data_IF_773669015882
#
_entry.id   IF_773669015882
#
_cell.length_a   1.000
_cell.length_b   1.000
_cell.length_c   1.000
_cell.angle_alpha   90.00
_cell.angle_beta   90.00
_cell.angle_gamma   90.00
#
_symmetry.space_group_name_H-M   'P 1'
#
loop_
_entity.id
_entity.type
_entity.pdbx_description
1 polymer ?
#
# COMPACT_ATOMS: atom_id res chain seq x y z
N UNK A 1 -2.76 24.09 -7.98
CA UNK A 1 -3.68 22.68 -7.48
C UNK A 1 -3.69 22.11 -6.00
N UNK A 2 -4.97 21.62 -5.79
CA UNK A 2 -4.56 20.71 -4.56
C UNK A 2 -3.56 19.51 -4.63
N UNK A 3 -3.12 18.87 -3.63
CA UNK A 3 -2.48 17.78 -3.17
C UNK A 3 -2.79 16.66 -2.38
N UNK A 4 -3.24 15.39 -2.27
CA UNK A 4 -3.16 14.65 -1.37
C UNK A 4 -1.90 14.42 -0.21
N UNK A 5 -1.76 14.55 0.91
CA UNK A 5 -1.10 14.24 1.35
C UNK A 5 -1.61 13.00 2.31
N UNK A 6 -0.51 11.85 2.37
CA UNK A 6 -1.15 10.59 3.01
C UNK A 6 0.30 10.06 4.02
N UNK A 7 -0.94 9.90 5.60
CA UNK A 7 0.51 9.08 6.22
C UNK A 7 -0.47 7.94 6.58
N UNK A 8 0.49 6.67 7.60
CA UNK A 8 0.22 5.51 7.64
C UNK A 8 0.28 5.62 9.19
N UNK A 9 -1.34 5.20 10.17
CA UNK A 9 -0.93 4.86 11.25
C UNK A 9 -0.64 3.72 12.00
N UNK A 10 0.51 2.89 12.15
CA UNK A 10 0.96 1.91 12.45
C UNK A 10 0.24 1.44 13.63
N UNK A 11 -0.20 2.08 15.00
CA UNK A 11 -0.81 1.42 16.26
C UNK A 11 -1.91 1.50 15.47
N UNK A 12 -2.62 2.89 15.41
CA UNK A 12 -3.92 3.13 15.34
C UNK A 12 -5.02 1.78 14.06
N UNK A 13 -3.93 1.47 13.06
CA UNK A 13 -4.34 0.84 11.84
C UNK A 13 -5.32 1.55 11.28
N UNK A 14 -4.67 2.61 10.89
CA UNK A 14 -5.07 3.52 9.83
C UNK A 14 -4.07 4.09 9.07
N UNK A 15 -5.21 5.11 8.09
CA UNK A 15 -4.26 5.82 7.35
C UNK A 15 -4.97 7.58 7.69
N UNK A 16 -4.13 8.51 7.38
CA UNK A 16 -4.42 9.96 7.45
C UNK A 16 -4.41 10.68 5.89
N UNK A 17 -5.84 10.83 5.98
CA UNK A 17 -5.29 12.05 4.42
C UNK A 17 -6.02 13.29 4.65
N UNK A 18 -5.14 14.15 4.11
CA UNK A 18 -4.77 15.53 4.22
C UNK A 18 -4.65 16.79 2.83
N UNK A 19 -5.98 17.14 2.52
CA UNK A 19 -6.13 18.06 1.18
C UNK A 19 -5.09 19.35 1.59
N UNK A 20 -4.22 19.35 0.93
CA UNK A 20 -3.19 20.47 1.16
C UNK A 20 -3.48 21.35 -0.45
N UNK A 21 -4.30 22.75 -0.09
CA UNK A 21 -5.28 23.83 -1.73
C UNK A 21 -3.87 24.58 -1.62
N UNK A 22 -3.09 24.90 -0.52
CA UNK A 22 -2.01 26.36 -1.39
C UNK A 22 -0.69 26.08 -0.60
N UNK A 23 0.14 26.54 0.11
CA UNK A 23 1.23 26.87 0.91
C UNK A 23 1.45 26.68 2.38
N UNK A 24 0.48 27.11 3.02
CA UNK A 24 -0.34 26.94 3.86
C UNK A 24 -1.67 26.44 4.26
N UNK A 25 -2.13 26.24 3.22
CA UNK A 25 -3.94 25.39 3.32
C UNK A 25 -3.97 23.81 3.96
N UNK A 26 -4.52 23.48 4.65
CA UNK A 26 -4.44 22.26 4.54
C UNK A 26 -5.99 22.00 5.22
N UNK A 27 -6.78 20.91 4.83
CA UNK A 27 -8.10 20.29 5.13
C UNK A 27 -8.07 19.80 6.58
N UNK A 28 -8.96 19.51 7.44
CA UNK A 28 -9.15 18.71 8.31
C UNK A 28 -8.57 17.19 7.90
N UNK A 29 -7.42 16.19 8.57
CA UNK A 29 -7.17 15.15 8.49
C UNK A 29 -8.85 13.78 8.38
N UNK A 30 -8.47 13.35 7.33
CA UNK A 30 -9.70 12.15 7.50
C UNK A 30 -9.04 10.85 7.93
N UNK A 31 -9.66 10.47 8.85
CA UNK A 31 -8.87 8.71 8.97
C UNK A 31 -9.76 7.93 8.49
N UNK A 32 -8.72 7.23 7.56
CA UNK A 32 -9.28 6.20 6.76
C UNK A 32 -8.88 4.50 7.25
N UNK A 33 -9.92 3.30 7.74
CA UNK A 33 -9.53 2.24 8.29
C UNK A 33 -8.60 1.67 7.31
N UNK A 34 -7.71 1.08 8.02
CA UNK A 34 -6.80 -0.06 6.83
C UNK A 34 -6.14 -0.96 7.20
N UNK A 35 -6.90 -1.63 8.65
CA UNK A 35 -6.18 -2.77 9.35
C UNK A 35 -5.67 -2.71 9.81
N UNK A 36 -3.92 -3.93 10.26
CA UNK A 36 -3.49 -4.03 10.86
C UNK A 36 -2.04 -3.83 10.57
N UNK A 37 -1.39 -3.13 11.15
CA UNK A 37 0.11 -2.44 10.93
C UNK A 37 0.35 -1.77 9.38
N UNK A 38 -0.68 -1.07 9.14
CA UNK A 38 -0.14 0.12 8.03
C UNK A 38 1.08 0.61 8.33
N UNK A 39 1.98 0.44 6.92
CA UNK A 39 3.33 0.91 7.19
C UNK A 39 3.53 2.47 6.17
N UNK A 40 3.35 2.57 5.04
CA UNK A 40 3.54 3.29 4.44
C UNK A 40 2.18 3.31 2.83
N UNK A 41 1.70 4.65 2.70
CA UNK A 41 0.82 4.86 1.81
C UNK A 41 1.32 5.28 0.38
N UNK A 42 1.05 5.00 -0.56
CA UNK A 42 1.95 5.59 -1.69
C UNK A 42 0.48 5.82 -2.36
N UNK A 43 0.76 7.54 -2.94
CA UNK A 43 -0.35 7.60 -4.04
C UNK A 43 0.12 7.37 -5.66
N UNK A 44 -0.46 6.69 -6.53
CA UNK A 44 -0.21 6.32 -7.57
C UNK A 44 -0.84 7.71 -8.61
N UNK A 45 0.19 7.79 -9.86
CA UNK A 45 -0.74 8.84 -10.97
C UNK A 45 -2.28 8.21 -11.15
N UNK A 46 -2.60 9.04 -11.87
CA UNK A 46 -4.59 8.71 -11.12
C UNK A 46 -4.78 8.94 -10.07
N UNK A 47 -4.31 8.87 -9.02
CA UNK A 47 -4.56 9.19 -7.60
C UNK A 47 -5.33 8.33 -6.53
N UNK A 48 -5.18 7.00 -7.36
CA UNK A 48 -5.51 5.78 -6.05
C UNK A 48 -4.26 5.65 -5.23
N UNK A 49 -4.94 5.33 -3.98
CA UNK A 49 -3.90 4.82 -3.03
C UNK A 49 -3.66 4.15 -3.07
N UNK A 50 -2.22 3.37 -2.70
CA UNK A 50 -1.59 1.51 -2.35
C UNK A 50 -1.41 1.80 -0.45
N UNK A 51 -1.71 0.90 0.22
CA UNK A 51 -1.21 0.86 1.70
C UNK A 51 -0.98 -0.80 1.96
N UNK A 52 0.70 -0.63 2.45
CA UNK A 52 1.25 -1.87 2.59
C UNK A 52 0.62 -2.17 3.78
N UNK A 53 0.12 -3.15 3.96
CA UNK A 53 -0.76 -3.38 5.59
C UNK A 53 0.20 -4.96 6.01
N UNK A 54 1.08 -4.71 7.12
CA UNK A 54 2.08 -5.64 6.64
C UNK A 54 1.69 -6.49 8.00
N UNK A 55 1.04 -6.48 8.66
CA UNK A 55 0.61 -7.83 9.86
C UNK A 55 -0.45 -8.20 8.71
N UNK A 56 -0.90 -8.36 7.63
CA UNK A 56 -1.99 -8.68 6.96
C UNK A 56 -1.30 -9.41 5.87
N UNK A 57 -0.30 -8.90 6.18
CA UNK A 57 0.53 -9.45 4.82
C UNK A 57 -0.45 -8.85 3.19
N UNK A 58 -0.81 -7.85 3.32
CA UNK A 58 -1.41 -7.27 1.75
C UNK A 58 -1.62 -5.90 1.45
N UNK A 59 -1.45 -5.70 0.01
CA UNK A 59 -1.53 -4.02 -0.05
C UNK A 59 -2.97 -3.94 0.17
N UNK A 60 -3.77 -2.67 0.72
CA UNK A 60 -4.99 -2.26 0.59
C UNK A 60 -4.49 -1.24 -0.72
N UNK A 61 -5.82 -1.19 -1.26
CA UNK A 61 -6.38 -0.03 -2.41
C UNK A 61 -6.97 0.21 -2.21
N UNK A 62 -6.98 1.98 -2.00
CA UNK A 62 -7.87 3.31 -1.86
C UNK A 62 -7.97 4.12 -3.00
N UNK A 63 -9.02 4.23 -3.59
CA UNK A 63 -9.27 5.42 -3.97
C UNK A 63 -8.45 6.51 -3.28
N UNK A 64 -8.72 8.53 -3.70
CA UNK A 64 -8.24 9.19 -3.27
C UNK A 64 -9.30 9.71 -1.91
N UNK A 65 -10.23 9.75 -2.16
CA UNK A 65 -11.70 10.22 -1.25
C UNK A 65 -11.43 8.69 0.45
N UNK A 66 -10.85 8.00 -0.32
CA UNK A 66 -10.20 6.73 1.17
C UNK A 66 -11.37 5.65 0.96
N UNK A 67 -12.19 5.47 0.13
CA UNK A 67 -13.00 4.62 -0.17
C UNK A 67 -11.71 3.04 -0.74
N UNK A 68 -11.88 1.68 -0.33
CA UNK A 68 -11.79 0.60 -0.23
C UNK A 68 -12.20 -0.07 -1.23
N UNK A 69 -11.11 -0.28 -2.38
CA UNK A 69 -11.23 -0.99 -3.74
C UNK A 69 -10.76 -2.73 -3.97
N UNK A 70 -10.31 -2.98 -2.94
CA UNK A 70 -9.69 -4.31 -2.30
C UNK A 70 -8.57 -4.53 -1.53
N UNK A 71 -8.24 -5.82 -1.58
CA UNK A 71 -7.19 -6.29 -0.96
C UNK A 71 -6.38 -6.85 -2.04
N UNK A 72 -4.99 -6.98 -2.11
CA UNK A 72 -3.90 -7.68 -2.83
C UNK A 72 -3.02 -8.75 -1.48
N UNK A 73 -3.25 -9.81 -1.91
CA UNK A 73 -2.08 -10.35 -0.84
C UNK A 73 -1.00 -10.74 -1.61
N UNK A 74 0.03 -10.76 -0.46
CA UNK A 74 1.49 -10.22 -0.81
C UNK A 74 2.21 -10.95 -0.01
N UNK A 75 3.69 -11.13 -0.27
CA UNK A 75 4.78 -12.24 0.49
C UNK A 75 4.26 -11.61 2.54
N UNK A 76 5.31 -12.03 3.17
CA UNK A 76 5.62 -11.48 4.30
C UNK A 76 5.76 -10.62 5.17
N UNK A 77 5.40 -9.79 5.69
CA UNK A 77 5.63 -8.42 6.35
C UNK A 77 5.80 -6.77 5.22
N UNK A 78 4.69 -6.96 4.30
CA UNK A 78 5.22 -5.80 3.21
C UNK A 78 5.37 -4.72 4.02
N UNK A 79 6.21 -3.90 3.31
CA UNK A 79 6.83 -2.17 4.02
C UNK A 79 6.62 -1.15 2.59
N UNK A 80 7.54 -0.84 2.14
CA UNK A 80 7.66 0.31 1.15
C UNK A 80 7.17 -0.54 0.01
N UNK A 81 6.67 0.43 -0.85
CA UNK A 81 5.76 0.28 -2.71
C UNK A 81 6.38 1.40 -3.41
N UNK A 82 6.43 1.17 -4.36
CA UNK A 82 7.47 1.88 -5.31
C UNK A 82 6.30 1.99 -6.53
N UNK A 83 5.87 3.25 -7.30
CA UNK A 83 5.08 2.47 -8.47
C UNK A 83 5.25 3.82 -9.77
N UNK A 84 5.54 2.62 -10.50
CA UNK A 84 5.99 3.30 -12.00
C UNK A 84 5.42 4.55 -12.35
N UNK A 85 5.89 5.24 -13.27
CA UNK A 85 5.69 6.66 -13.92
C UNK A 85 4.44 6.44 -14.44
N UNK A 86 4.38 5.35 -15.11
CA UNK A 86 3.27 5.46 -16.22
C UNK A 86 1.80 4.92 -14.93
N UNK A 87 1.76 4.58 -13.63
CA UNK A 87 1.02 4.09 -12.91
C UNK A 87 0.55 2.51 -13.56
N UNK A 88 0.83 2.05 -14.24
CA UNK A 88 0.73 0.46 -14.43
C UNK A 88 1.29 -0.46 -13.42
N UNK A 89 2.27 -0.84 -12.86
CA UNK A 89 3.24 -1.72 -11.81
C UNK A 89 3.52 -0.82 -11.01
N UNK A 90 3.24 -1.31 -9.97
CA UNK A 90 4.50 -1.35 -8.56
C UNK A 90 5.38 -2.35 -8.04
N UNK A 91 5.90 -1.80 -7.09
CA UNK A 91 7.18 -2.99 -6.66
C UNK A 91 6.72 -2.89 -5.04
N UNK A 92 6.41 -3.74 -4.41
CA UNK A 92 6.33 -3.97 -2.66
C UNK A 92 7.12 -4.77 -2.13
N UNK A 93 8.25 -4.27 -0.96
CA UNK A 93 9.06 -4.94 -0.90
C UNK A 93 8.54 -5.73 0.39
N UNK A 94 8.81 -7.11 0.34
CA UNK A 94 8.44 -8.25 1.36
C UNK A 94 9.83 -8.23 2.44
N UNK A 95 9.48 -7.82 3.25
CA UNK A 95 10.70 -7.17 4.09
C UNK A 95 10.93 -8.99 4.91
N UNK A 96 9.82 -9.32 5.36
CA UNK A 96 9.69 -10.49 6.00
C UNK A 96 10.25 -11.84 5.15
N UNK A 97 9.69 -11.79 3.60
CA UNK A 97 10.05 -13.12 2.96
C UNK A 97 11.30 -12.94 1.59
N UNK A 98 11.79 -11.60 1.98
CA UNK A 98 13.33 -11.68 1.33
C UNK A 98 12.97 -11.86 0.23
N UNK A 99 11.69 -11.35 -0.32
CA UNK A 99 11.43 -11.30 -1.47
C UNK A 99 10.48 -9.84 -2.10
N UNK A 100 10.20 -9.68 -3.23
CA UNK A 100 9.69 -8.27 -3.49
C UNK A 100 8.52 -9.25 -4.54
N UNK A 101 7.04 -8.23 -4.45
CA UNK A 101 6.13 -8.45 -5.38
C UNK A 101 5.95 -7.59 -6.47
N UNK A 102 6.05 -7.83 -7.84
CA UNK A 102 5.78 -6.83 -8.68
C UNK A 102 4.00 -6.86 -8.89
N UNK A 103 3.77 -5.75 -8.72
CA UNK A 103 1.97 -5.45 -8.69
C UNK A 103 1.51 -4.98 -10.47
N UNK A 104 0.62 -5.62 -11.12
CA UNK A 104 0.26 -5.23 -12.04
C UNK A 104 -1.30 -4.42 -11.97
N UNK A 105 -0.80 -2.99 -11.85
CA UNK A 105 -2.32 -2.04 -11.57
C UNK A 105 -2.84 -1.55 -13.24
N UNK A 106 -2.30 -2.49 -14.25
CA UNK A 106 -3.29 -2.08 -15.75
C UNK A 106 -4.76 -2.69 -15.18
N UNK A 107 -5.04 -3.57 -14.64
CA UNK A 107 -6.48 -4.00 -14.91
C UNK A 107 -7.32 -2.79 -14.05
N UNK A 108 -7.48 -1.94 -13.88
CA UNK A 108 -7.70 -1.25 -13.07
C UNK A 108 -8.26 0.34 -14.32
N UNK A 109 -8.21 -0.12 -14.99
CA UNK A 109 -9.14 0.67 -16.38
C UNK A 109 -10.49 0.32 -16.73
N UNK A 110 -10.78 -1.52 -15.77
CA UNK A 110 -11.92 -1.68 -15.82
C UNK A 110 -12.30 -2.68 -14.29
N UNK A 111 -13.50 -3.18 -14.59
CA UNK A 111 -13.71 -4.01 -12.96
C UNK A 111 -12.48 -4.96 -12.33
N UNK A 112 -11.34 -4.97 -13.03
CA UNK A 112 -10.55 -5.86 -12.66
C UNK A 112 -9.53 -5.36 -11.67
N UNK A 113 -9.68 -5.90 -10.50
CA UNK A 113 -8.66 -5.88 -9.28
C UNK A 113 -7.24 -5.83 -9.52
N UNK A 114 -6.39 -5.12 -8.84
CA UNK A 114 -5.26 -5.50 -8.68
C UNK A 114 -4.56 -6.84 -8.56
N UNK A 115 -3.27 -7.46 -9.02
CA UNK A 115 -3.22 -8.50 -9.15
C UNK A 115 -1.07 -8.82 -8.55
N UNK A 116 -0.69 -9.68 -7.90
CA UNK A 116 0.30 -10.01 -8.34
C UNK A 116 0.93 -10.78 -9.51
N UNK A 117 2.00 -10.02 -10.11
CA UNK A 117 2.14 -10.45 -11.61
C UNK A 117 3.69 -11.24 -11.52
N UNK A 118 4.40 -10.94 -10.88
CA UNK A 118 5.23 -11.69 -10.46
C UNK A 118 6.35 -11.35 -9.09
N UNK A 119 7.10 -12.56 -8.76
CA UNK A 119 7.73 -12.30 -7.23
C UNK A 119 9.46 -12.09 -7.50
N UNK A 120 9.87 -11.30 -7.86
CA UNK A 120 12.01 -11.41 -7.41
C UNK A 120 11.83 -11.61 -6.05
N UNK A 121 13.18 -12.69 -5.37
CA UNK A 121 13.72 -13.16 -4.55
C UNK A 121 14.97 -11.68 -4.55
N UNK A 122 15.12 -11.43 -3.31
CA UNK A 122 16.21 -10.66 -2.97
C UNK A 122 17.37 -11.00 -2.28
N UNK A 123 17.45 -12.36 -1.93
CA UNK A 123 18.45 -12.60 -1.21
C UNK A 123 18.12 -14.19 -0.90
N UNK A 124 19.13 -14.80 0.00
CA UNK A 124 18.58 -16.33 0.50
C UNK A 124 17.62 -15.30 1.38
N UNK A 125 16.57 -16.93 0.99
CA UNK A 125 15.25 -16.08 2.10
C UNK A 125 15.52 -16.49 3.27
N UNK A 126 15.86 -15.48 4.64
CA UNK A 126 15.67 -15.78 5.66
C UNK A 126 14.08 -15.95 6.22
N UNK A 127 13.90 -17.26 5.92
CA UNK A 127 12.46 -17.75 6.58
C UNK A 127 12.75 -17.72 8.24
N UNK A 128 12.42 -16.62 8.52
CA UNK A 128 12.26 -16.86 10.06
C UNK A 128 10.62 -17.61 10.56
N UNK A 129 10.98 -18.51 11.32
CA UNK A 129 10.28 -19.47 11.59
C UNK A 129 8.42 -18.70 12.28
N UNK A 130 7.58 -18.58 12.22
CA UNK A 130 6.33 -17.85 12.82
C UNK A 130 6.73 -18.62 14.27
N UNK A 131 6.93 -17.88 15.36
CA UNK A 131 6.12 -18.44 16.41
C UNK A 131 4.73 -18.05 16.14
N UNK A 132 4.55 -19.94 16.29
CA UNK A 132 2.93 -19.75 16.40
C UNK A 132 2.61 -19.69 18.36
N UNK A 133 1.62 -18.58 18.31
CA UNK A 133 1.62 -18.64 19.68
C UNK A 133 0.08 -19.50 19.78
N UNK A 134 0.58 -20.21 20.53
CA UNK A 134 -0.20 -21.10 21.35
C UNK A 134 -1.53 -20.60 21.75
#
# INVERSE_FOLDING_TARGET
MAVLLCSADTAAGQASLIVKSGPSAYGTPRAVPTGRGPLLVVQCPGGRLYVAVSVSDEVLVLDPDGAGRGRVRVGWAPGAIAVSPDGRSAVVCERGAGSAAVLDLSALVGTGGVQVADRVVLGSAHVQPRAVAL
#
